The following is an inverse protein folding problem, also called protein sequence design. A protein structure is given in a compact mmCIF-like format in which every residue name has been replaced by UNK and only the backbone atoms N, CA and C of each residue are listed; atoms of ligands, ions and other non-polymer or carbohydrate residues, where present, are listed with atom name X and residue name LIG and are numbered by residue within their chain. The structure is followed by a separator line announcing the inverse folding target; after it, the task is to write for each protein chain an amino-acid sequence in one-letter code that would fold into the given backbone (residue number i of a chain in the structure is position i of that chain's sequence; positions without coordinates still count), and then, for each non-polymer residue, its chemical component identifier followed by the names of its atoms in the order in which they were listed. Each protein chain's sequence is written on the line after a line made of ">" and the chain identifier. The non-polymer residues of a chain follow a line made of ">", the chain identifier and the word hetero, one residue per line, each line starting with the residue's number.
data_IF_703826300480
#
_entry.id   IF_703826300480
#
_cell.length_a   1.000
_cell.length_b   1.000
_cell.length_c   1.000
_cell.angle_alpha   90.00
_cell.angle_beta   90.00
_cell.angle_gamma   90.00
#
_symmetry.space_group_name_H-M   'P 1'
#
loop_
_entity.id
_entity.type
_entity.pdbx_description
1 polymer ?
#
# COMPACT_ATOMS: atom_id res chain seq x y z
N UNK A 1 10.84 -13.65 -9.01
CA UNK A 1 9.87 -14.24 -7.91
C UNK A 1 8.33 -14.21 -7.56
N UNK A 2 7.81 -14.97 -6.97
CA UNK A 2 6.43 -14.87 -6.73
C UNK A 2 6.49 -13.75 -5.58
N UNK A 3 6.21 -12.63 -5.67
CA UNK A 3 5.48 -11.96 -4.28
C UNK A 3 4.57 -12.44 -3.37
N UNK A 4 4.80 -12.32 -2.61
CA UNK A 4 3.96 -13.69 -1.26
C UNK A 4 2.89 -12.44 -0.88
N UNK A 5 1.89 -12.53 -0.71
CA UNK A 5 0.99 -11.86 -0.01
C UNK A 5 1.64 -11.09 1.38
N UNK A 6 2.81 -11.99 1.83
CA UNK A 6 3.27 -10.99 2.98
C UNK A 6 4.20 -10.27 3.01
N UNK A 7 4.12 -10.05 1.65
CA UNK A 7 4.85 -8.68 1.05
C UNK A 7 4.09 -7.90 0.77
N UNK A 8 2.47 -7.72 0.57
CA UNK A 8 1.21 -6.73 0.43
C UNK A 8 1.26 -6.44 1.84
N UNK A 9 0.79 -7.12 2.49
CA UNK A 9 0.26 -6.57 3.90
C UNK A 9 1.43 -5.76 4.58
N UNK A 10 2.90 -6.27 4.28
CA UNK A 10 3.88 -5.42 4.82
C UNK A 10 3.89 -4.08 3.83
N UNK A 11 3.89 -4.09 2.77
CA UNK A 11 3.61 -2.96 1.75
C UNK A 11 2.52 -2.11 2.66
N UNK A 12 1.59 -2.45 3.13
CA UNK A 12 0.32 -1.88 3.51
C UNK A 12 0.62 -1.24 5.03
N UNK A 13 1.65 -1.97 5.63
CA UNK A 13 1.91 -1.77 6.88
C UNK A 13 1.13 -2.11 7.77
N UNK A 14 0.32 -3.54 7.26
CA UNK A 14 -0.97 -4.26 8.11
C UNK A 14 -0.55 -5.60 8.22
N UNK A 15 -1.28 -6.02 9.74
CA UNK A 15 -0.81 -6.93 10.12
C UNK A 15 -1.49 -8.28 9.15
N UNK A 16 -1.19 -9.78 9.32
CA UNK A 16 -1.66 -10.74 8.00
C UNK A 16 -3.08 -11.23 8.81
N UNK A 17 -3.67 -10.79 9.88
CA UNK A 17 -4.89 -11.08 10.15
C UNK A 17 -5.87 -9.51 9.84
N UNK A 18 -5.37 -8.48 8.92
CA UNK A 18 -6.30 -7.69 8.85
C UNK A 18 -7.13 -7.52 7.63
N UNK A 19 -8.21 -7.43 8.20
CA UNK A 19 -9.72 -7.65 7.16
C UNK A 19 -9.84 -6.79 6.35
N UNK A 20 -10.53 -6.49 4.85
CA UNK A 20 -10.47 -5.60 4.10
C UNK A 20 -10.82 -4.15 4.33
N UNK A 21 -11.42 -3.86 5.78
CA UNK A 21 -11.89 -2.33 6.33
C UNK A 21 -10.25 -1.66 6.71
N UNK A 22 -9.81 -2.50 7.10
CA UNK A 22 -7.88 -2.52 7.77
C UNK A 22 -7.19 -2.28 6.48
N UNK A 23 -7.28 -3.00 5.65
CA UNK A 23 -6.62 -2.99 4.28
C UNK A 23 -6.80 -1.29 3.59
N UNK A 24 -7.83 -1.39 3.71
CA UNK A 24 -8.78 0.16 3.30
C UNK A 24 -8.13 1.05 3.72
N UNK A 25 -8.37 1.01 5.24
CA UNK A 25 -7.80 2.01 5.81
C UNK A 25 -6.39 2.45 5.90
N UNK A 26 -5.63 1.56 5.72
CA UNK A 26 -3.82 1.64 5.62
C UNK A 26 -3.69 2.56 4.65
N UNK A 27 -4.51 1.58 3.69
CA UNK A 27 -4.03 1.93 1.76
C UNK A 27 -4.36 3.53 1.84
N UNK A 28 -5.72 4.31 2.60
CA UNK A 28 -6.00 5.66 2.84
C UNK A 28 -4.76 6.47 3.25
N UNK A 29 -4.31 5.95 4.30
CA UNK A 29 -3.51 6.81 4.79
C UNK A 29 -2.10 6.64 4.67
N UNK A 30 -1.66 5.81 4.00
CA UNK A 30 -0.14 5.80 2.91
C UNK A 30 -0.43 6.45 1.88
N UNK A 31 -1.54 6.64 1.39
CA UNK A 31 -1.79 7.65 -0.19
C UNK A 31 -1.92 9.04 0.24
N UNK A 32 -2.63 9.00 1.52
CA UNK A 32 -2.25 10.59 1.88
C UNK A 32 -0.45 10.50 2.43
N UNK A 33 -0.26 9.84 2.78
CA UNK A 33 1.33 9.98 3.12
C UNK A 33 2.25 10.08 2.60
N UNK A 34 2.01 9.35 1.30
CA UNK A 34 2.74 9.11 -0.28
C UNK A 34 2.26 10.54 -1.24
N UNK A 35 1.03 11.34 -0.78
CA UNK A 35 0.77 12.03 -1.79
C UNK A 35 1.65 13.30 -2.31
N UNK A 36 1.93 14.01 -3.70
CA UNK A 36 2.97 14.47 -3.95
C UNK A 36 3.00 16.04 -3.18
N UNK A 37 1.17 16.49 -2.52
CA UNK A 37 2.04 17.66 -2.02
C UNK A 37 2.14 17.48 -0.72
N UNK A 38 2.76 16.24 0.11
CA UNK A 38 3.37 15.91 1.09
C UNK A 38 4.34 15.93 0.90
N UNK A 39 4.97 15.15 -0.05
CA UNK A 39 6.27 14.49 -0.64
C UNK A 39 6.94 15.83 -1.52
N UNK A 40 8.08 15.67 -1.41
CA UNK A 40 8.86 17.28 -1.59
C UNK A 40 9.35 16.31 -3.44
N UNK A 41 9.25 17.44 -4.22
CA UNK A 41 9.99 16.43 -5.79
C UNK A 41 10.99 15.44 -5.60
N UNK A 42 12.19 15.28 -4.72
CA UNK A 42 12.86 14.20 -4.51
C UNK A 42 12.34 13.04 -4.07
N UNK A 43 11.08 13.18 -3.81
CA UNK A 43 10.86 11.62 -3.21
C UNK A 43 8.99 11.41 -3.85
N UNK A 44 9.34 12.35 -4.83
CA UNK A 44 7.77 12.45 -5.90
C UNK A 44 7.82 10.45 -6.46
N UNK A 45 9.12 10.40 -7.29
CA UNK A 45 9.29 8.84 -7.55
C UNK A 45 9.15 7.73 -6.97
N UNK A 46 9.47 8.06 -5.75
CA UNK A 46 9.83 6.74 -4.33
C UNK A 46 7.90 6.43 -4.36
N UNK A 47 7.73 7.72 -4.48
CA UNK A 47 5.59 7.96 -3.64
C UNK A 47 4.82 7.33 -4.86
N UNK A 48 5.22 7.30 -6.01
CA UNK A 48 4.84 6.88 -7.25
C UNK A 48 5.21 5.07 -7.19
N UNK A 49 6.17 4.83 -7.07
CA UNK A 49 6.87 3.82 -6.72
C UNK A 49 5.93 2.77 -5.49
N UNK A 50 5.81 3.52 -4.53
CA UNK A 50 5.18 3.16 -3.44
C UNK A 50 3.81 3.01 -3.28
N UNK A 51 3.04 4.09 -4.11
CA UNK A 51 1.56 3.47 -4.32
C UNK A 51 1.10 3.21 -5.49
N UNK A 52 1.38 2.65 -6.45
CA UNK A 52 1.79 1.85 -7.59
C UNK A 52 1.84 0.35 -6.61
N UNK A 53 2.67 -0.25 -5.65
CA UNK A 53 2.73 -0.89 -4.95
C UNK A 53 1.71 -1.25 -3.82
N UNK A 54 1.54 -0.33 -3.53
CA UNK A 54 -0.25 -0.04 -2.45
C UNK A 54 -1.31 -0.08 -2.95
N UNK A 55 -1.62 -0.28 -3.96
CA UNK A 55 -2.50 -0.40 -5.18
C UNK A 55 -2.61 -1.65 -5.34
N UNK A 56 -1.55 -2.31 -6.28
CA UNK A 56 -1.34 -3.98 -6.37
C UNK A 56 -1.81 -4.61 -5.06
N UNK A 57 -1.29 -4.16 -3.99
CA UNK A 57 -1.35 -5.04 -2.75
C UNK A 57 -3.12 -4.91 -2.07
N UNK A 58 -3.26 -3.71 -2.41
CA UNK A 58 -4.86 -3.33 -2.02
C UNK A 58 -5.46 -4.33 -2.53
N UNK A 59 -5.46 -4.07 -4.19
CA UNK A 59 -6.23 -4.87 -5.00
C UNK A 59 -6.19 -6.45 -5.02
N UNK A 60 -5.10 -7.38 -4.53
CA UNK A 60 -4.62 -8.18 -4.43
C UNK A 60 -5.17 -8.75 -3.11
N UNK A 61 -5.00 -8.35 -2.25
CA UNK A 61 -5.67 -8.32 -0.57
C UNK A 61 -7.08 -8.00 -0.36
N UNK A 62 -7.53 -7.26 -1.42
CA UNK A 62 -9.12 -7.35 -1.46
C UNK A 62 -9.80 -8.46 -2.28
N UNK A 63 -9.36 -8.73 -3.04
CA UNK A 63 -9.71 -9.81 -4.17
C UNK A 63 -9.33 -11.29 -3.29
N UNK A 64 -8.80 -11.49 -2.60
CA UNK A 64 -8.67 -12.83 -1.50
C UNK A 64 -9.81 -12.54 0.00
N UNK A 65 -9.51 -11.67 0.19
CA UNK A 65 -10.47 -11.55 1.65
C UNK A 65 -12.15 -11.67 1.90
#
# INVERSE_FOLDING_TARGET
>A
MPVTKRDYYEILGVPKSASAEEIKRAYRQLALKHHPDRVGAEHKKEAEEKFKELSEAYAVLTDEQ
#
